data_IF_855912063340
#
_entry.id   IF_855912063340
#
_cell.length_a   1.000
_cell.length_b   1.000
_cell.length_c   1.000
_cell.angle_alpha   90.00
_cell.angle_beta   90.00
_cell.angle_gamma   90.00
#
_symmetry.space_group_name_H-M   'P 1'
#
loop_
_entity.id
_entity.type
_entity.pdbx_description
1 polymer ?
#
# COMPACT_ATOMS: atom_id res chain seq x y z
N UNK A 1 -35.01 25.34 1.99
CA UNK A 1 -35.34 24.60 3.10
C UNK A 1 -34.72 24.11 4.54
N UNK A 2 -34.58 24.72 5.29
CA UNK A 2 -33.05 24.37 6.25
C UNK A 2 -33.87 23.25 6.96
N UNK A 3 -33.07 22.14 6.87
CA UNK A 3 -33.40 20.35 7.58
C UNK A 3 -33.69 20.73 8.96
N UNK A 4 -34.20 20.62 9.90
CA UNK A 4 -33.47 20.70 11.06
C UNK A 4 -32.62 20.38 12.08
N UNK A 5 -32.04 21.10 12.61
CA UNK A 5 -30.76 20.60 12.92
C UNK A 5 -31.09 20.08 14.54
N UNK A 6 -31.44 18.57 14.77
CA UNK A 6 -31.59 17.92 15.33
C UNK A 6 -30.77 16.62 15.33
N UNK A 7 -29.75 16.36 15.82
CA UNK A 7 -29.41 14.84 16.30
C UNK A 7 -28.85 14.38 17.44
N UNK A 8 -29.32 13.22 17.56
CA UNK A 8 -29.14 12.55 18.91
C UNK A 8 -27.70 11.84 18.60
N UNK A 9 -26.66 12.63 19.80
CA UNK A 9 -25.54 11.98 19.55
C UNK A 9 -25.66 10.77 20.84
N UNK A 10 -25.17 9.33 20.46
CA UNK A 10 -25.31 8.43 21.54
C UNK A 10 -24.44 8.36 22.51
N UNK A 11 -23.33 8.69 22.01
CA UNK A 11 -22.25 8.78 23.42
C UNK A 11 -22.48 9.63 23.95
N UNK A 12 -21.58 9.35 25.77
CA UNK A 12 -21.43 10.66 26.23
C UNK A 12 -20.07 11.55 25.76
N UNK A 13 -20.67 12.92 26.58
CA UNK A 13 -19.20 13.73 26.54
C UNK A 13 -17.84 13.39 26.82
N UNK A 14 -18.00 13.09 28.00
CA UNK A 14 -16.69 12.51 28.36
C UNK A 14 -15.85 11.12 27.65
N UNK A 15 -16.88 10.14 26.70
CA UNK A 15 -16.32 9.44 25.41
C UNK A 15 -15.84 10.30 24.48
N UNK A 16 -16.25 11.30 24.06
CA UNK A 16 -15.95 12.19 23.26
C UNK A 16 -14.71 12.21 23.19
N UNK A 17 -14.66 13.06 24.47
CA UNK A 17 -13.50 13.77 24.75
C UNK A 17 -12.44 13.29 24.61
N UNK A 18 -12.38 12.06 25.83
CA UNK A 18 -11.09 11.04 25.40
C UNK A 18 -11.07 10.48 24.24
N UNK A 19 -11.67 10.26 23.26
CA UNK A 19 -11.25 10.16 21.39
C UNK A 19 -10.73 11.06 21.17
N UNK A 20 -11.24 12.25 21.47
CA UNK A 20 -10.46 13.40 20.67
C UNK A 20 -9.24 13.40 21.58
N UNK A 21 -8.80 13.35 22.56
CA UNK A 21 -7.06 13.15 23.15
C UNK A 21 -6.59 12.24 22.47
N UNK A 22 -6.76 10.79 21.95
CA UNK A 22 -6.24 10.15 21.81
C UNK A 22 -6.11 10.09 20.28
N UNK A 23 -6.82 10.36 19.17
CA UNK A 23 -6.95 10.54 17.65
C UNK A 23 -5.95 11.08 17.44
N UNK A 24 -4.56 10.59 16.88
CA UNK A 24 -3.86 10.65 15.67
C UNK A 24 -4.15 11.62 15.14
N UNK A 25 -5.03 10.78 13.67
CA UNK A 25 -5.44 11.14 12.72
C UNK A 25 -6.43 13.22 12.81
N UNK A 26 -5.48 14.10 11.42
CA UNK A 26 -6.38 15.33 11.98
C UNK A 26 -8.07 15.54 11.42
N UNK A 27 -8.16 14.19 10.66
CA UNK A 27 -9.77 14.25 10.10
C UNK A 27 -10.67 13.30 11.40
N UNK A 28 -10.28 12.95 11.55
CA UNK A 28 -10.65 12.60 12.97
C UNK A 28 -11.08 12.81 14.04
N UNK A 29 -9.94 13.79 13.95
CA UNK A 29 -10.09 14.72 15.56
C UNK A 29 -11.34 15.93 15.20
N UNK A 30 -11.02 16.78 13.83
CA UNK A 30 -12.26 17.37 13.29
C UNK A 30 -13.49 16.70 13.52
N UNK A 31 -14.10 15.39 13.28
CA UNK A 31 -15.29 15.15 13.22
C UNK A 31 -15.75 14.50 14.82
N UNK A 32 -14.97 14.34 15.58
CA UNK A 32 -14.82 14.20 16.92
C UNK A 32 -15.29 15.22 17.02
N UNK A 33 -14.64 16.31 17.25
CA UNK A 33 -14.40 18.03 17.68
C UNK A 33 -16.38 18.32 17.89
N UNK A 34 -16.16 18.37 16.56
CA UNK A 34 -18.27 18.51 15.47
C UNK A 34 -18.75 17.55 16.89
N UNK A 35 -18.66 16.57 17.34
CA UNK A 35 -19.74 15.64 17.69
C UNK A 35 -19.53 16.01 18.84
N UNK A 36 -18.85 16.24 19.68
CA UNK A 36 -18.41 17.20 20.85
C UNK A 36 -19.01 18.32 21.62
N UNK A 37 -18.49 19.35 20.49
CA UNK A 37 -19.41 20.28 20.25
C UNK A 37 -21.12 20.51 20.32
N UNK A 38 -21.70 19.10 19.76
CA UNK A 38 -23.24 19.46 19.14
C UNK A 38 -23.15 18.39 20.84
N UNK A 39 -22.90 17.72 21.65
CA UNK A 39 -23.52 17.14 22.67
C UNK A 39 -23.24 17.53 23.85
N UNK A 40 -22.18 18.65 23.97
CA UNK A 40 -21.96 19.77 25.31
C UNK A 40 -22.72 21.26 24.84
N UNK A 41 -23.72 21.33 23.66
CA UNK A 41 -24.07 21.95 24.00
C UNK A 41 -23.70 23.58 23.54
N UNK A 42 -22.59 23.21 23.21
CA UNK A 42 -21.68 24.81 22.56
C UNK A 42 -21.78 25.61 21.09
N UNK A 43 -21.97 24.44 20.06
CA UNK A 43 -23.12 24.97 19.22
C UNK A 43 -24.28 24.31 18.60
N UNK A 44 -25.29 24.96 17.97
CA UNK A 44 -26.38 25.12 17.50
C UNK A 44 -26.98 24.95 16.21
N UNK A 45 -25.69 25.49 15.49
CA UNK A 45 -25.83 25.48 14.04
C UNK A 45 -24.64 24.73 13.24
N UNK A 46 -24.91 24.59 12.08
CA UNK A 46 -24.01 23.77 11.11
C UNK A 46 -22.77 24.79 10.77
N UNK A 47 -23.60 25.73 10.44
CA UNK A 47 -22.96 27.26 9.87
C UNK A 47 -21.82 27.60 10.99
N UNK A 48 -21.74 27.38 12.25
CA UNK A 48 -20.70 28.06 13.57
C UNK A 48 -19.83 26.49 12.97
N UNK A 49 -20.28 25.43 13.04
CA UNK A 49 -19.02 24.43 13.01
C UNK A 49 -18.64 24.54 12.25
N UNK A 50 -18.84 24.80 11.00
CA UNK A 50 -17.74 25.15 9.69
C UNK A 50 -17.07 26.59 9.78
N UNK A 51 -17.50 27.30 10.06
CA UNK A 51 -16.56 28.52 10.66
C UNK A 51 -15.77 28.33 11.79
N UNK A 52 -15.79 27.48 12.54
CA UNK A 52 -14.74 27.20 14.23
C UNK A 52 -13.82 26.14 13.37
N UNK A 53 -13.95 25.01 12.38
CA UNK A 53 -13.22 24.06 11.60
C UNK A 53 -12.38 24.88 10.51
N UNK A 54 -12.81 25.70 9.87
CA UNK A 54 -12.94 26.56 8.76
C UNK A 54 -13.08 25.17 7.25
N UNK A 55 -14.24 24.53 7.55
CA UNK A 55 -14.38 23.50 6.91
C UNK A 55 -16.43 23.56 6.30
N UNK A 56 -16.31 23.55 4.74
CA UNK A 56 -17.62 24.01 4.20
C UNK A 56 -18.88 23.50 4.65
N UNK A 57 -19.83 24.28 5.04
CA UNK A 57 -21.23 23.73 5.25
C UNK A 57 -21.43 22.59 4.77
N UNK A 58 -21.56 22.16 3.41
CA UNK A 58 -21.83 21.02 3.08
C UNK A 58 -21.22 19.93 3.50
N UNK A 59 -19.38 19.82 3.66
CA UNK A 59 -18.70 18.86 4.23
C UNK A 59 -19.29 18.61 6.09
N UNK A 60 -19.54 19.29 6.95
CA UNK A 60 -20.27 18.99 8.04
C UNK A 60 -21.82 18.65 7.41
N UNK A 61 -22.73 18.79 6.76
CA UNK A 61 -23.67 18.11 6.42
C UNK A 61 -23.29 16.39 5.90
N UNK A 62 -22.76 16.56 5.26
CA UNK A 62 -22.09 15.09 4.58
C UNK A 62 -21.68 14.33 6.04
N UNK A 63 -21.01 15.02 7.15
CA UNK A 63 -20.40 13.80 8.26
C UNK A 63 -21.57 13.49 9.50
N UNK A 64 -22.22 14.56 9.25
CA UNK A 64 -23.74 14.23 10.16
C UNK A 64 -24.78 13.41 9.15
N UNK A 65 -24.45 12.95 8.12
CA UNK A 65 -25.67 12.22 7.46
C UNK A 65 -25.04 10.86 7.91
N UNK A 66 -23.66 10.94 7.31
CA UNK A 66 -22.56 9.72 7.84
C UNK A 66 -22.41 9.07 8.75
N UNK A 67 -22.56 10.28 10.34
CA UNK A 67 -22.93 9.92 11.57
C UNK A 67 -24.38 9.32 11.27
N UNK A 68 -25.37 9.42 10.92
CA UNK A 68 -26.78 9.10 11.32
C UNK A 68 -26.56 7.53 10.52
N UNK A 69 -26.22 7.29 9.71
CA UNK A 69 -26.30 6.32 8.87
C UNK A 69 -25.24 4.89 9.61
N UNK A 70 -24.32 5.45 10.06
CA UNK A 70 -22.85 4.23 10.46
C UNK A 70 -22.60 4.41 11.80
N UNK A 71 -23.10 5.10 12.32
CA UNK A 71 -22.69 5.83 13.90
C UNK A 71 -21.31 6.47 13.94
N UNK A 72 -20.84 6.06 15.32
CA UNK A 72 -19.48 6.79 15.11
C UNK A 72 -18.19 6.03 14.63
N UNK A 73 -17.92 4.75 14.68
CA UNK A 73 -17.31 4.23 13.86
C UNK A 73 -17.32 3.99 12.31
N UNK A 74 -18.62 4.64 12.05
CA UNK A 74 -18.87 4.72 10.34
C UNK A 74 -18.16 6.30 9.71
N UNK A 75 -17.78 7.06 11.04
CA UNK A 75 -17.94 8.26 10.51
C UNK A 75 -16.35 8.15 10.81
N UNK A 76 -15.91 7.72 11.39
CA UNK A 76 -14.01 7.67 11.73
C UNK A 76 -13.34 6.79 10.72
N UNK A 77 -14.31 6.29 9.89
CA UNK A 77 -13.63 5.18 8.76
C UNK A 77 -13.11 5.86 8.02
N UNK A 78 -11.75 5.70 7.28
CA UNK A 78 -11.34 6.07 6.68
C UNK A 78 -11.14 4.93 5.82
N UNK A 79 -11.89 4.99 4.32
CA UNK A 79 -11.72 4.13 3.25
C UNK A 79 -10.42 4.35 2.42
N UNK A 80 -9.74 3.72 2.86
CA UNK A 80 -8.57 3.50 1.92
C UNK A 80 -8.66 2.34 0.69
N UNK A 81 -8.79 3.44 -0.89
CA UNK A 81 -8.86 2.18 -1.71
C UNK A 81 -7.75 1.06 -2.02
N UNK A 82 -8.27 -0.24 -2.14
CA UNK A 82 -7.69 -0.95 -1.87
C UNK A 82 -6.43 -1.26 -3.24
N UNK A 83 -5.13 -1.16 -3.03
CA UNK A 83 -3.89 -0.56 -4.01
C UNK A 83 -3.83 -1.53 -5.46
N UNK A 84 -3.46 -0.83 -6.58
CA UNK A 84 -3.46 -2.07 -7.56
C UNK A 84 -3.48 -3.29 -7.32
N UNK A 85 -4.12 -4.06 -8.14
CA UNK A 85 -4.16 -5.50 -7.83
C UNK A 85 -2.49 -6.14 -8.91
N UNK A 86 -1.65 -6.95 -8.07
CA UNK A 86 -0.21 -7.33 -8.44
C UNK A 86 -0.56 -8.19 -9.46
N UNK A 87 -0.07 -7.72 -10.84
CA UNK A 87 0.44 -8.18 -12.05
C UNK A 87 0.97 -9.61 -11.73
N UNK A 88 1.81 -10.08 -10.69
CA UNK A 88 2.40 -11.49 -10.30
C UNK A 88 1.29 -12.38 -9.30
N UNK A 89 0.83 -13.36 -10.03
CA UNK A 89 0.34 -14.52 -9.00
C UNK A 89 1.02 -15.02 -7.88
N UNK A 90 0.31 -15.26 -7.07
CA UNK A 90 0.76 -16.24 -5.60
C UNK A 90 1.80 -17.35 -5.93
N UNK A 91 0.74 -18.00 -7.53
CA UNK A 91 1.22 -19.46 -7.89
C UNK A 91 2.61 -19.02 -8.72
N UNK A 92 2.63 -17.90 -9.94
CA UNK A 92 3.77 -18.15 -10.70
C UNK A 92 4.80 -17.01 -9.13
N UNK A 93 4.74 -16.30 -8.16
CA UNK A 93 6.07 -16.23 -7.43
C UNK A 93 6.45 -17.37 -6.73
N UNK A 94 5.29 -18.70 -5.82
CA UNK A 94 5.90 -20.10 -5.90
C UNK A 94 6.94 -20.51 -7.03
N UNK A 95 6.67 -20.81 -8.06
CA UNK A 95 6.91 -21.25 -9.08
C UNK A 95 8.27 -20.68 -9.53
N UNK A 96 8.65 -19.26 -9.58
CA UNK A 96 9.99 -18.41 -9.82
C UNK A 96 10.82 -18.76 -8.39
N UNK A 97 10.09 -18.73 -7.34
CA UNK A 97 11.11 -19.21 -6.24
C UNK A 97 11.62 -20.52 -6.12
N UNK A 98 11.02 -21.53 -6.93
CA UNK A 98 11.45 -22.84 -6.86
C UNK A 98 12.87 -22.93 -7.97
N UNK A 99 12.23 -22.36 -8.90
CA UNK A 99 13.25 -22.35 -10.82
C UNK A 99 14.48 -21.82 -10.15
N UNK A 100 14.09 -20.54 -8.87
CA UNK A 100 15.86 -19.57 -8.59
C UNK A 100 16.28 -20.47 -7.83
N UNK A 101 15.78 -21.87 -6.86
CA UNK A 101 15.91 -22.34 -5.87
C UNK A 101 17.28 -23.70 -6.59
N UNK A 102 16.63 -24.27 -7.42
CA UNK A 102 16.87 -25.69 -8.53
C UNK A 102 17.60 -25.18 -9.04
N UNK A 103 17.88 -24.85 -10.05
CA UNK A 103 19.22 -23.78 -10.01
C UNK A 103 19.59 -24.21 -11.63
N UNK A 104 18.65 -24.33 -12.32
CA UNK A 104 19.63 -24.39 -13.84
C UNK A 104 19.27 -22.56 -14.29
N UNK A 105 19.08 -22.11 -13.13
CA UNK A 105 19.82 -20.61 -13.37
C UNK A 105 19.37 -19.99 -14.13
N UNK A 106 18.57 -18.78 -14.42
CA UNK A 106 17.88 -17.53 -15.44
C UNK A 106 19.56 -17.19 -15.70
N UNK A 107 19.84 -17.21 -17.05
CA UNK A 107 20.91 -16.03 -17.48
C UNK A 107 20.79 -15.11 -17.43
N UNK A 108 19.81 -14.25 -17.40
CA UNK A 108 19.13 -12.69 -16.98
C UNK A 108 17.80 -12.74 -16.68
N UNK A 109 17.67 -11.36 -16.09
CA UNK A 109 16.43 -10.82 -16.26
C UNK A 109 15.29 -11.19 -17.13
N UNK A 110 15.43 -10.85 -18.19
CA UNK A 110 15.07 -10.97 -19.72
C UNK A 110 14.69 -12.30 -19.40
N UNK A 111 15.70 -13.30 -19.59
CA UNK A 111 14.87 -14.71 -19.29
C UNK A 111 13.76 -15.40 -18.49
N UNK A 112 13.56 -14.51 -17.07
CA UNK A 112 12.44 -14.91 -16.64
C UNK A 112 11.20 -14.40 -17.54
N UNK A 113 11.63 -13.23 -17.88
CA UNK A 113 10.47 -12.40 -18.50
C UNK A 113 9.79 -13.47 -19.31
N UNK A 114 10.20 -13.84 -19.71
CA UNK A 114 10.39 -14.80 -21.34
C UNK A 114 9.57 -16.60 -20.64
N UNK A 115 9.90 -16.84 -19.41
CA UNK A 115 9.54 -17.73 -18.63
C UNK A 115 8.46 -17.20 -18.21
N UNK A 116 8.00 -16.47 -17.55
CA UNK A 116 7.11 -15.61 -16.93
C UNK A 116 5.73 -15.91 -18.33
N UNK A 117 6.27 -15.45 -19.21
CA UNK A 117 4.91 -15.12 -20.40
C UNK A 117 4.85 -16.92 -20.90
N UNK A 118 5.93 -17.37 -21.12
CA UNK A 118 5.54 -19.08 -21.80
C UNK A 118 5.02 -19.80 -20.63
N UNK A 119 5.38 -20.06 -19.31
CA UNK A 119 4.59 -21.05 -18.53
C UNK A 119 3.57 -20.21 -17.61
N UNK A 120 3.66 -19.30 -17.45
CA UNK A 120 2.30 -18.89 -16.63
C UNK A 120 1.23 -17.53 -17.38
N UNK A 121 1.46 -17.40 -18.90
CA UNK A 121 1.10 -16.53 -19.43
C UNK A 121 1.37 -15.06 -19.00
N UNK A 122 1.75 -14.45 -18.39
CA UNK A 122 2.09 -13.27 -17.74
C UNK A 122 2.94 -12.33 -18.29
N UNK A 123 2.17 -11.52 -19.10
CA UNK A 123 3.12 -10.22 -19.68
C UNK A 123 3.43 -9.32 -18.59
N UNK A 124 4.90 -9.41 -18.27
CA UNK A 124 5.59 -8.61 -16.82
C UNK A 124 6.79 -7.76 -17.37
N UNK A 125 6.26 -6.25 -17.17
CA UNK A 125 7.64 -5.54 -17.36
C UNK A 125 9.10 -5.92 -17.01
N UNK A 126 10.33 -6.25 -17.38
CA UNK A 126 11.27 -6.13 -16.68
C UNK A 126 11.52 -6.10 -15.94
N UNK A 127 11.23 -4.50 -15.74
CA UNK A 127 11.12 -3.48 -14.34
C UNK A 127 10.80 -4.16 -12.68
N UNK A 128 9.80 -4.79 -13.37
CA UNK A 128 8.89 -5.15 -12.05
C UNK A 128 9.65 -6.58 -11.88
N UNK A 129 9.91 -7.55 -12.50
CA UNK A 129 10.80 -8.56 -12.61
C UNK A 129 12.05 -8.53 -12.00
N UNK A 130 12.58 -7.30 -12.07
CA UNK A 130 14.01 -7.12 -11.55
C UNK A 130 13.94 -6.53 -9.99
N UNK A 131 12.91 -5.84 -9.84
CA UNK A 131 12.52 -5.78 -8.52
C UNK A 131 12.08 -6.61 -7.79
N UNK A 132 11.23 -7.55 -8.04
CA UNK A 132 11.00 -8.67 -7.38
C UNK A 132 12.16 -9.94 -7.45
N UNK A 133 12.56 -9.80 -7.44
CA UNK A 133 14.23 -10.90 -7.72
C UNK A 133 15.28 -10.40 -6.80
N UNK A 134 15.72 -9.21 -7.10
CA UNK A 134 16.88 -8.58 -6.34
C UNK A 134 16.68 -8.26 -5.25
N UNK A 135 14.92 -7.58 -5.06
CA UNK A 135 14.54 -7.09 -3.46
C UNK A 135 14.10 -7.92 -3.06
N UNK A 136 12.89 -8.87 -3.32
CA UNK A 136 11.90 -9.51 -2.70
C UNK A 136 12.40 -10.68 -2.16
N UNK A 137 13.10 -11.51 -3.54
CA UNK A 137 13.38 -12.66 -3.29
C UNK A 137 14.94 -12.84 -2.91
N UNK A 138 16.01 -11.81 -3.12
CA UNK A 138 17.01 -12.01 -2.68
C UNK A 138 18.12 -12.43 -3.49
N UNK A 139 17.48 -12.95 -4.90
CA UNK A 139 18.22 -13.96 -5.43
C UNK A 139 19.40 -13.50 -6.55
N UNK A 140 20.92 -14.20 -6.30
CA UNK A 140 21.48 -13.51 -7.27
C UNK A 140 21.33 -14.38 -8.67
N UNK A 141 21.46 -14.40 -9.57
CA UNK A 141 21.08 -14.99 -11.25
C UNK A 141 22.60 -15.50 -10.84
N UNK A 142 22.24 -16.76 -11.62
CA UNK A 142 23.60 -17.95 -11.39
C UNK A 142 23.79 -18.09 -13.19
N UNK A 143 25.24 -16.70 -12.95
CA UNK A 143 25.70 -16.24 -14.15
C UNK A 143 27.14 -16.58 -14.19
N UNK A 144 27.83 -16.96 -15.05
CA UNK A 144 29.55 -17.22 -15.26
C UNK A 144 29.99 -15.77 -14.94
N UNK A 145 30.93 -16.25 -14.46
CA UNK A 145 32.22 -14.51 -13.97
C UNK A 145 31.97 -14.39 -15.17
N UNK A 146 32.13 -12.86 -16.00
CA UNK A 146 32.25 -12.58 -17.34
C UNK A 146 33.54 -12.83 -17.60
N UNK A 147 34.63 -13.25 -18.51
CA UNK A 147 35.82 -13.57 -19.18
C UNK A 147 35.96 -12.11 -19.73
N UNK A 148 37.25 -11.77 -19.65
CA UNK A 148 37.92 -10.53 -20.78
C UNK A 148 37.94 -10.84 -22.09
N UNK A 149 37.64 -10.08 -23.11
CA UNK A 149 37.59 -10.32 -24.19
C UNK A 149 39.18 -10.27 -24.72
N UNK A 150 40.47 -9.85 -24.35
CA UNK A 150 41.64 -10.17 -23.84
C UNK A 150 41.96 -11.40 -24.09
N UNK A 151 41.13 -12.18 -23.38
CA UNK A 151 41.61 -13.25 -22.92
C UNK A 151 41.83 -14.77 -23.46
N UNK A 152 42.98 -15.01 -23.88
CA UNK A 152 43.88 -16.05 -24.60
C UNK A 152 43.58 -17.24 -24.81
N UNK A 153 42.73 -17.88 -25.09
CA UNK A 153 42.61 -19.19 -24.97
C UNK A 153 43.40 -20.37 -24.98
N UNK A 154 44.58 -19.92 -25.76
CA UNK A 154 45.84 -21.03 -26.04
C UNK A 154 46.65 -20.55 -24.59
N UNK A 155 46.76 -19.56 -23.90
CA UNK A 155 47.14 -18.98 -22.86
C UNK A 155 46.55 -19.65 -21.60
N UNK A 156 45.00 -19.62 -21.44
CA UNK A 156 44.86 -20.06 -20.17
C UNK A 156 45.13 -21.76 -20.20
N UNK A 157 45.27 -22.40 -21.19
CA UNK A 157 45.44 -24.08 -21.66
C UNK A 157 46.29 -24.20 -20.97
N UNK A 158 47.68 -23.41 -21.71
CA UNK A 158 48.92 -23.83 -20.88
C UNK A 158 49.07 -23.38 -19.55
N UNK A 159 48.84 -22.36 -18.97
CA UNK A 159 48.29 -21.98 -17.88
C UNK A 159 47.59 -23.39 -16.86
N UNK A 160 46.83 -23.96 -17.25
CA UNK A 160 46.03 -24.65 -16.59
C UNK A 160 47.02 -26.25 -16.56
N UNK A 161 47.72 -26.64 -17.76
CA UNK A 161 48.44 -27.97 -17.79
C UNK A 161 49.77 -27.68 -16.85
N UNK A 162 50.23 -26.51 -16.79
CA UNK A 162 51.59 -25.99 -16.35
C UNK A 162 50.89 -25.94 -14.81
N UNK A 163 49.88 -25.83 -14.21
CA UNK A 163 50.03 -26.10 -13.09
C UNK A 163 49.92 -27.16 -12.13
N UNK A 164 51.04 -27.54 -11.98
CA UNK A 164 51.18 -28.59 -10.93
C UNK A 164 52.51 -28.07 -9.58
#
# INVERSE_FOLDING_TARGET
>A
MSRPFKIEIAESEEELKKRLQTARLGNQKEKLQMLWWLKSGQVKEQQEIGKRLAVDTSTVTRWLQKYRLSGLSGLLEIKKAAGAKRKINDDAIAALQQELETGKGFSSYGAIVEWLKQEHGLDIEYGTVYAWVRYRFGAKLKVPRPQSYKQDEELISEFKKNWV
#
